data_IF_971058412309
#
_entry.id   IF_971058412309
#
_cell.length_a   1.000
_cell.length_b   1.000
_cell.length_c   1.000
_cell.angle_alpha   90.00
_cell.angle_beta   90.00
_cell.angle_gamma   90.00
#
_symmetry.space_group_name_H-M   'P 1'
#
loop_
_entity.id
_entity.type
_entity.pdbx_description
1 polymer ?
#
# COMPACT_ATOMS: atom_id res chain seq x y z
N UNK A 1 -7.64 -28.35 18.27
CA UNK A 1 -6.47 -28.12 18.42
C UNK A 1 -4.98 -28.52 17.53
N UNK A 2 -5.92 -29.35 16.64
CA UNK A 2 -5.00 -29.73 15.03
C UNK A 2 -4.24 -28.31 14.34
N UNK A 3 -5.12 -27.57 14.13
CA UNK A 3 -4.37 -26.77 13.54
C UNK A 3 -3.34 -25.94 14.33
N UNK A 4 -2.89 -25.79 15.46
CA UNK A 4 -2.12 -25.34 16.44
C UNK A 4 -1.00 -25.95 15.92
N UNK A 5 -1.05 -27.23 16.25
CA UNK A 5 -0.06 -28.28 16.31
C UNK A 5 0.69 -28.64 15.17
N UNK A 6 -0.32 -28.17 13.63
CA UNK A 6 0.56 -28.23 12.97
C UNK A 6 1.27 -26.73 11.96
N UNK A 7 0.74 -25.88 12.43
CA UNK A 7 1.62 -24.55 12.27
C UNK A 7 2.76 -23.93 12.60
N UNK A 8 2.89 -25.41 14.53
CA UNK A 8 3.15 -24.48 15.62
C UNK A 8 3.10 -23.48 16.93
N UNK A 9 2.98 -23.65 17.72
CA UNK A 9 2.18 -22.73 18.77
C UNK A 9 3.24 -21.52 18.72
N UNK A 10 4.60 -21.21 18.65
CA UNK A 10 5.75 -20.30 18.61
C UNK A 10 5.41 -19.75 17.24
N UNK A 11 4.73 -20.12 15.79
CA UNK A 11 4.85 -19.35 14.60
C UNK A 11 3.26 -19.17 14.58
N UNK A 12 2.27 -19.28 15.48
CA UNK A 12 1.06 -18.67 15.21
C UNK A 12 1.05 -17.99 16.41
N UNK A 13 2.01 -18.25 17.62
CA UNK A 13 2.20 -17.02 18.36
C UNK A 13 2.71 -15.35 18.06
N UNK A 14 3.78 -16.06 16.60
CA UNK A 14 4.51 -14.96 16.53
C UNK A 14 3.51 -13.75 15.13
N UNK A 15 2.78 -14.88 14.55
CA UNK A 15 1.51 -14.02 13.60
C UNK A 15 0.42 -13.66 14.21
N UNK A 16 0.00 -14.31 15.14
CA UNK A 16 -0.78 -13.25 16.35
C UNK A 16 -0.61 -12.07 17.08
N UNK A 17 0.64 -11.94 16.99
CA UNK A 17 1.45 -10.73 18.12
C UNK A 17 1.69 -9.82 16.35
N UNK A 18 2.14 -10.31 15.07
CA UNK A 18 2.18 -9.24 14.25
C UNK A 18 0.79 -9.04 13.14
N UNK A 19 -0.46 -9.34 13.88
CA UNK A 19 -1.48 -8.81 13.06
C UNK A 19 -2.37 -8.27 14.34
N UNK A 20 -1.47 -8.54 15.71
CA UNK A 20 -2.16 -7.56 16.80
C UNK A 20 -1.21 -6.23 16.84
N UNK A 21 -0.39 -6.07 16.71
CA UNK A 21 0.41 -4.95 15.85
C UNK A 21 0.24 -4.41 14.26
N UNK A 22 1.15 -2.94 14.11
CA UNK A 22 0.71 -2.47 13.30
C UNK A 22 1.92 -2.99 12.45
N UNK A 23 1.56 -4.44 12.37
CA UNK A 23 2.57 -5.19 10.97
C UNK A 23 4.10 -5.67 12.28
N UNK A 24 3.70 -5.59 13.46
CA UNK A 24 5.16 -5.70 14.00
C UNK A 24 5.84 -4.85 15.09
N UNK A 25 4.84 -3.86 14.49
CA UNK A 25 5.41 -2.13 14.96
C UNK A 25 4.83 -2.23 16.60
N UNK A 26 5.88 -1.93 17.05
CA UNK A 26 5.30 -1.37 18.87
C UNK A 26 5.39 0.23 18.24
N UNK A 27 4.18 0.26 19.67
CA UNK A 27 3.40 1.50 19.34
C UNK A 27 4.32 3.17 19.25
N UNK A 28 5.77 2.67 19.95
CA UNK A 28 6.33 4.36 19.62
C UNK A 28 7.26 3.99 18.29
N UNK A 29 7.07 3.06 17.84
CA UNK A 29 7.55 2.75 16.40
C UNK A 29 6.45 2.98 15.34
N UNK A 30 5.26 3.37 16.04
CA UNK A 30 4.09 3.63 14.91
C UNK A 30 4.20 5.25 15.14
N UNK A 31 4.19 5.38 16.36
CA UNK A 31 4.05 6.82 16.36
C UNK A 31 5.13 7.66 15.55
N UNK A 32 6.47 6.87 15.50
CA UNK A 32 7.56 7.54 15.00
C UNK A 32 7.35 7.65 13.13
N UNK A 33 6.76 6.42 12.95
CA UNK A 33 6.49 6.49 11.24
C UNK A 33 5.43 6.87 11.07
N UNK A 34 4.75 7.85 11.96
CA UNK A 34 3.16 8.60 11.57
C UNK A 34 3.74 9.74 11.50
N UNK A 35 4.92 10.74 12.77
CA UNK A 35 5.38 11.65 12.46
C UNK A 35 6.42 12.03 11.14
N UNK A 36 6.80 10.26 10.41
CA UNK A 36 7.74 10.72 9.31
C UNK A 36 6.70 11.23 8.54
N UNK A 37 5.44 10.16 8.13
CA UNK A 37 4.63 10.14 7.10
C UNK A 37 3.65 11.64 7.03
N UNK A 38 3.72 12.42 8.63
CA UNK A 38 3.19 13.33 8.00
C UNK A 38 4.25 14.86 8.09
N UNK A 39 5.52 15.04 8.04
CA UNK A 39 6.39 15.62 8.13
C UNK A 39 6.39 15.34 6.15
N UNK A 40 6.41 14.21 5.45
CA UNK A 40 6.67 14.39 4.31
C UNK A 40 5.16 14.62 3.40
N UNK A 41 4.52 14.32 4.17
CA UNK A 41 2.81 15.03 3.78
C UNK A 41 2.96 16.68 3.36
N UNK A 42 3.53 17.50 4.72
CA UNK A 42 3.93 18.56 4.74
C UNK A 42 4.84 19.23 4.23
N UNK A 43 5.61 18.70 4.08
CA UNK A 43 6.77 19.08 2.91
C UNK A 43 5.87 18.93 1.22
N UNK A 44 5.82 17.99 1.12
CA UNK A 44 4.81 17.80 0.24
C UNK A 44 3.75 19.12 -0.27
N UNK A 45 3.06 19.14 0.85
CA UNK A 45 1.94 20.24 0.29
C UNK A 45 2.73 21.67 0.36
N UNK A 46 3.86 21.63 0.98
CA UNK A 46 4.57 22.89 1.00
C UNK A 46 4.91 23.08 -0.78
N UNK A 47 5.79 22.00 -1.33
CA UNK A 47 5.91 22.19 -2.37
C UNK A 47 4.71 22.71 -3.77
N UNK A 48 3.47 22.18 -3.25
CA UNK A 48 2.49 22.52 -4.44
C UNK A 48 1.73 23.85 -4.03
N UNK A 49 2.37 24.70 -2.95
CA UNK A 49 2.16 26.23 -3.06
C UNK A 49 3.16 26.80 -3.57
N UNK A 50 4.47 26.06 -4.52
CA UNK A 50 5.16 27.13 -4.96
C UNK A 50 4.74 26.99 -6.35
N UNK A 51 5.58 28.23 -6.77
CA UNK A 51 4.84 28.27 -8.70
C UNK A 51 5.29 26.93 -9.55
N UNK A 52 4.81 26.78 -10.43
CA UNK A 52 4.79 25.51 -11.54
C UNK A 52 6.37 24.93 -11.74
N UNK A 53 6.91 26.37 -11.95
CA UNK A 53 8.75 26.33 -12.68
C UNK A 53 9.76 25.49 -11.09
N UNK A 54 8.76 25.96 -9.64
CA UNK A 54 9.60 25.75 -8.69
C UNK A 54 9.50 23.99 -8.24
N UNK A 55 8.05 23.87 -8.79
CA UNK A 55 7.39 22.65 -8.07
C UNK A 55 8.19 21.22 -9.25
N UNK A 56 8.56 22.10 -10.37
CA UNK A 56 9.32 20.48 -11.15
C UNK A 56 10.22 20.48 -10.88
N UNK A 57 10.87 20.87 -10.19
CA UNK A 57 12.34 21.01 -9.41
C UNK A 57 12.33 19.65 -8.56
N UNK A 58 11.09 19.72 -7.54
CA UNK A 58 10.86 18.43 -6.82
C UNK A 58 9.88 17.24 -7.13
N UNK A 59 9.24 17.27 -8.01
CA UNK A 59 8.05 16.42 -8.46
C UNK A 59 8.84 16.33 -9.87
N UNK A 60 9.18 14.39 -10.24
CA UNK A 60 9.45 14.20 -11.34
C UNK A 60 8.14 13.56 -12.06
N UNK A 61 7.67 13.60 -13.12
CA UNK A 61 6.16 13.25 -13.77
C UNK A 61 6.60 11.38 -13.34
N UNK A 62 5.55 10.76 -13.87
CA UNK A 62 5.94 9.45 -13.53
C UNK A 62 5.96 8.69 -15.69
N UNK A 63 5.97 9.63 -16.56
CA UNK A 63 6.85 9.32 -18.03
C UNK A 63 8.09 9.27 -17.68
N UNK A 64 8.75 10.63 -16.94
CA UNK A 64 9.89 10.46 -16.31
C UNK A 64 10.58 9.77 -15.53
N UNK A 65 9.89 9.31 -14.44
CA UNK A 65 11.26 8.28 -14.18
C UNK A 65 10.56 7.21 -14.83
N UNK A 66 9.78 6.64 -15.45
CA UNK A 66 9.30 5.76 -16.60
C UNK A 66 10.81 5.51 -17.55
N UNK A 67 11.26 6.42 -18.14
CA UNK A 67 12.09 6.89 -19.22
C UNK A 67 13.48 6.78 -18.09
N UNK A 68 14.11 7.10 -16.82
CA UNK A 68 14.79 7.00 -16.40
C UNK A 68 15.66 5.07 -16.20
N UNK A 69 14.39 4.36 -16.01
CA UNK A 69 14.63 3.03 -15.86
C UNK A 69 14.27 2.43 -16.89
N UNK A 70 14.20 3.45 -18.20
CA UNK A 70 14.33 2.33 -19.03
C UNK A 70 12.52 1.65 -19.86
N UNK A 71 11.57 1.86 -18.67
CA UNK A 71 10.52 1.51 -18.71
C UNK A 71 9.46 1.86 -19.61
N UNK A 72 8.77 1.07 -20.54
CA UNK A 72 7.75 1.40 -21.36
C UNK A 72 6.61 0.47 -21.34
N UNK A 73 5.22 1.28 -21.09
CA UNK A 73 3.83 0.20 -20.81
C UNK A 73 3.93 -0.13 -22.45
N UNK A 74 4.26 -1.02 -22.69
CA UNK A 74 3.68 -1.62 -24.15
C UNK A 74 2.08 -2.60 -24.54
N UNK A 75 1.46 -1.93 -23.15
CA UNK A 75 -0.04 -2.28 -23.18
C UNK A 75 -1.17 -1.67 -23.71
N UNK A 76 -1.61 -2.08 -24.88
CA UNK A 76 -2.78 -0.76 -25.28
C UNK A 76 -3.80 -0.59 -24.19
N UNK A 77 -4.61 0.19 -24.40
CA UNK A 77 -5.78 0.86 -23.53
C UNK A 77 -6.93 -0.04 -22.85
N UNK A 78 -6.99 -0.85 -23.97
CA UNK A 78 -7.88 -2.06 -23.77
C UNK A 78 -7.58 -3.51 -22.19
N UNK A 79 -6.08 -3.65 -22.86
CA UNK A 79 -5.53 -4.42 -21.99
C UNK A 79 -5.29 -3.88 -20.87
N UNK A 80 -4.60 -2.58 -20.70
CA UNK A 80 -4.78 -2.24 -19.24
C UNK A 80 -5.81 -1.83 -19.08
N UNK A 81 -6.86 -1.60 -19.10
CA UNK A 81 -8.28 -1.49 -19.04
C UNK A 81 -9.11 -2.90 -18.35
N UNK A 82 -8.72 -4.11 -19.12
CA UNK A 82 -9.14 -5.37 -18.43
C UNK A 82 -8.70 -5.69 -17.06
N UNK A 83 -7.02 -5.23 -17.25
CA UNK A 83 -6.14 -5.23 -16.08
C UNK A 83 -6.75 -5.36 -14.81
N UNK A 84 -6.35 -3.32 -14.79
CA UNK A 84 -7.89 -2.56 -13.83
C UNK A 84 -9.28 -2.89 -13.73
N UNK A 85 -9.76 -3.73 -14.21
CA UNK A 85 -11.27 -4.24 -14.16
C UNK A 85 -11.10 -5.24 -13.47
N UNK A 86 -10.43 -6.71 -13.74
CA UNK A 86 -10.09 -7.63 -13.17
C UNK A 86 -9.52 -7.46 -11.73
N UNK A 87 -8.83 -6.77 -11.90
CA UNK A 87 -8.63 -6.22 -9.84
C UNK A 87 -9.24 -5.59 -9.39
N UNK A 88 -10.16 -4.86 -9.91
CA UNK A 88 -11.44 -3.91 -9.04
C UNK A 88 -12.47 -5.14 -9.10
N UNK A 89 -12.59 -6.03 -9.66
CA UNK A 89 -13.56 -7.22 -9.62
C UNK A 89 -13.08 -8.08 -8.12
N UNK A 90 -11.98 -8.39 -8.44
CA UNK A 90 -11.08 -9.41 -7.43
C UNK A 90 -11.59 -8.80 -5.91
N UNK A 91 -11.02 -7.08 -5.78
CA UNK A 91 -11.15 -6.69 -4.43
C UNK A 91 -12.59 -6.30 -4.00
N UNK A 92 -13.55 -6.22 -5.05
CA UNK A 92 -15.26 -6.25 -4.74
C UNK A 92 -15.94 -8.00 -3.93
N UNK A 93 -15.04 -8.96 -5.42
CA UNK A 93 -15.39 -10.17 -4.29
C UNK A 93 -14.98 -10.58 -2.85
N UNK A 94 -13.42 -9.83 -2.75
CA UNK A 94 -12.78 -10.72 -1.74
C UNK A 94 -13.81 -9.43 -0.46
N UNK A 95 -13.96 -8.33 -0.54
CA UNK A 95 -14.60 -7.20 -0.02
C UNK A 95 -16.29 -8.29 0.57
N UNK A 96 -16.66 -8.50 -0.67
CA UNK A 96 -17.88 -9.46 -0.23
C UNK A 96 -17.94 -10.89 0.08
N UNK A 97 -17.07 -11.29 0.40
CA UNK A 97 -16.16 -13.04 1.43
C UNK A 97 -16.23 -12.25 2.36
N UNK A 98 -15.01 -11.07 2.88
CA UNK A 98 -14.93 -10.34 4.51
C UNK A 98 -16.15 -10.21 4.71
N UNK A 99 -17.30 -9.36 4.07
CA UNK A 99 -18.59 -9.09 4.90
C UNK A 99 -19.54 -10.48 5.09
N UNK A 100 -19.55 -11.15 4.42
CA UNK A 100 -20.91 -12.47 4.66
C UNK A 100 -19.50 -13.13 5.73
N UNK A 101 -18.21 -13.33 6.11
CA UNK A 101 -17.86 -14.04 7.62
C UNK A 101 -17.97 -13.24 8.46
N UNK A 102 -18.10 -11.59 8.64
CA UNK A 102 -18.31 -10.92 9.57
C UNK A 102 -19.94 -10.85 9.95
N UNK A 103 -20.59 -11.18 9.19
CA UNK A 103 -22.36 -11.30 9.03
C UNK A 103 -22.91 -12.70 10.13
N UNK A 104 -22.21 -13.38 10.34
CA UNK A 104 -22.77 -14.62 11.39
C UNK A 104 -22.47 -14.29 12.88
#
# INVERSE_FOLDING_TARGET
MENAEEIGLSRLAAAVIYEMTFCGFMDEEVEAERQKLQEAIEESEAVKKLSEEEQKKHFKSIEAVFAEFGWQDKRTEEEKWKDRFRRDSEIAENTRRLICIFRK
#
